data_IF_802650520194
#
_entry.id   IF_802650520194
#
_cell.length_a   1.000
_cell.length_b   1.000
_cell.length_c   1.000
_cell.angle_alpha   90.00
_cell.angle_beta   90.00
_cell.angle_gamma   90.00
#
_symmetry.space_group_name_H-M   'P 1'
#
loop_
_entity.id
_entity.type
_entity.pdbx_description
1 polymer ?
#
# COMPACT_ATOMS: atom_id res chain seq x y z
N UNK A 1 15.50 25.55 15.22
CA UNK A 1 16.37 25.06 13.86
C UNK A 1 15.76 23.36 13.85
N UNK A 2 16.09 22.67 14.77
CA UNK A 2 15.32 21.23 14.52
C UNK A 2 14.09 21.04 14.77
N UNK A 3 13.23 21.94 15.93
CA UNK A 3 11.76 22.04 16.01
C UNK A 3 11.10 22.60 14.32
N UNK A 4 12.29 23.65 13.75
CA UNK A 4 11.65 24.00 12.71
C UNK A 4 11.58 23.23 11.19
N UNK A 5 12.37 22.14 11.41
CA UNK A 5 12.97 21.29 10.25
C UNK A 5 11.61 19.98 10.59
N UNK A 6 11.59 19.78 11.75
CA UNK A 6 10.35 18.56 12.46
C UNK A 6 9.06 19.62 11.81
N UNK A 7 8.49 20.89 12.23
CA UNK A 7 7.40 21.37 11.96
C UNK A 7 7.04 21.30 9.94
N UNK A 8 8.24 21.39 9.64
CA UNK A 8 7.99 21.41 7.99
C UNK A 8 8.07 20.35 7.41
N UNK A 9 8.26 19.28 8.21
CA UNK A 9 8.50 17.71 7.47
C UNK A 9 6.87 17.20 7.93
N UNK A 10 6.30 17.71 9.20
CA UNK A 10 4.84 17.64 9.75
C UNK A 10 3.71 17.85 9.05
N UNK A 11 4.16 19.54 8.21
CA UNK A 11 3.49 20.01 7.55
C UNK A 11 3.05 19.16 6.06
N UNK A 12 4.40 18.89 5.64
CA UNK A 12 4.05 18.13 4.42
C UNK A 12 3.70 16.75 4.59
N UNK A 13 4.04 16.08 5.79
CA UNK A 13 3.25 14.86 5.86
C UNK A 13 1.64 15.00 5.77
N UNK A 14 1.46 15.92 6.74
CA UNK A 14 -0.50 16.54 6.89
C UNK A 14 -0.66 16.98 5.66
N UNK A 15 -0.19 17.50 4.94
CA UNK A 15 -0.27 18.03 3.45
C UNK A 15 -1.03 16.85 2.74
N UNK A 16 -0.05 15.69 2.75
CA UNK A 16 0.04 14.47 1.68
C UNK A 16 -1.04 13.96 2.60
N UNK A 17 -1.62 13.61 3.37
CA UNK A 17 -2.53 13.04 4.16
C UNK A 17 -3.91 13.24 3.87
N UNK A 18 -3.71 14.85 4.07
CA UNK A 18 -4.95 15.62 3.72
C UNK A 18 -5.41 15.39 2.22
N UNK A 19 -4.53 15.17 1.33
CA UNK A 19 -5.12 14.61 -0.35
C UNK A 19 -5.21 13.39 -0.67
N UNK A 20 -4.54 12.17 0.21
CA UNK A 20 -4.90 11.13 -0.07
C UNK A 20 -6.22 10.82 0.55
N UNK A 21 -6.91 11.40 2.20
CA UNK A 21 -8.17 11.27 2.31
C UNK A 21 -9.16 12.39 1.68
N UNK A 22 -8.51 13.03 0.95
CA UNK A 22 -9.52 13.62 -0.44
C UNK A 22 -9.77 13.04 -1.37
N UNK A 23 -8.99 12.30 -1.83
CA UNK A 23 -9.39 11.34 -2.78
C UNK A 23 -10.04 10.06 -2.30
N UNK A 24 -9.49 9.24 -1.16
CA UNK A 24 -10.24 8.23 -0.76
C UNK A 24 -11.84 8.39 -0.44
N UNK A 25 -11.94 9.58 0.28
CA UNK A 25 -13.59 10.36 0.56
C UNK A 25 -14.31 10.48 -1.14
N UNK A 26 -13.57 11.10 -2.13
CA UNK A 26 -14.61 11.01 -3.17
C UNK A 26 -15.02 9.47 -4.01
N UNK A 27 -13.77 8.22 -3.74
CA UNK A 27 -13.82 7.37 -4.10
C UNK A 27 -14.70 6.74 -3.26
N UNK A 28 -14.94 6.79 -2.23
CA UNK A 28 -16.29 6.12 -1.52
C UNK A 28 -17.43 6.59 -1.66
N UNK A 29 -17.57 7.85 -1.71
CA UNK A 29 -18.94 8.57 -2.10
C UNK A 29 -19.76 8.74 -3.44
N UNK A 30 -17.80 8.15 -4.93
CA UNK A 30 -18.41 8.11 -5.80
C UNK A 30 -19.08 6.30 -6.00
N UNK A 31 -18.52 5.53 -5.42
CA UNK A 31 -19.01 4.42 -5.34
C UNK A 31 -20.59 4.28 -4.56
N UNK A 32 -20.57 4.91 -3.68
CA UNK A 32 -21.82 4.50 -2.48
C UNK A 32 -23.08 5.45 -3.90
N UNK A 33 -22.49 6.86 -4.33
CA UNK A 33 -23.73 7.57 -5.41
C UNK A 33 -23.95 6.41 -6.20
N UNK A 34 -23.13 5.71 -6.74
CA UNK A 34 -23.53 4.95 -8.18
C UNK A 34 -23.69 3.95 -7.63
N UNK A 35 -23.64 2.90 -6.45
CA UNK A 35 -24.79 2.15 -5.56
C UNK A 35 -26.21 2.49 -5.53
N UNK A 36 -26.24 3.85 -5.01
CA UNK A 36 -27.64 4.35 -5.00
C UNK A 36 -28.49 4.56 -6.05
N UNK A 37 -27.73 4.84 -7.24
CA UNK A 37 -28.13 5.42 -8.53
C UNK A 37 -28.79 4.02 -9.41
N UNK A 38 -28.12 2.69 -9.26
CA UNK A 38 -28.79 1.25 -9.59
C UNK A 38 -29.78 1.02 -8.71
N UNK A 39 -29.93 1.35 -7.55
CA UNK A 39 -31.43 1.00 -6.98
C UNK A 39 -32.61 1.98 -7.22
N UNK A 40 -31.94 3.20 -7.41
CA UNK A 40 -33.42 3.65 -8.07
C UNK A 40 -33.37 3.77 -9.38
N UNK A 41 -32.64 3.12 -10.34
CA UNK A 41 -33.12 2.37 -11.47
C UNK A 41 -34.17 1.18 -11.59
N UNK A 42 -33.47 0.51 -10.88
CA UNK A 42 -33.79 -0.98 -10.77
C UNK A 42 -35.57 -0.61 -9.89
N UNK A 43 -35.40 0.25 -8.93
CA UNK A 43 -37.06 0.06 -8.29
C UNK A 43 -37.80 1.10 -9.40
N UNK A 44 -37.75 1.69 -10.27
CA UNK A 44 -38.38 2.46 -10.98
C UNK A 44 -38.70 1.61 -12.57
N UNK A 45 -37.59 0.75 -12.88
CA UNK A 45 -37.85 -0.02 -13.73
C UNK A 45 -38.52 -0.91 -13.55
N UNK A 46 -38.96 -1.55 -12.21
CA UNK A 46 -39.73 -2.41 -11.73
C UNK A 46 -41.03 -2.23 -11.57
N UNK A 47 -41.34 -0.60 -11.04
CA UNK A 47 -42.07 -0.39 -10.58
C UNK A 47 -43.29 0.22 -11.54
N UNK A 48 -42.49 0.53 -13.13
CA UNK A 48 -43.26 0.19 -14.35
C UNK A 48 -44.03 -1.06 -14.90
N UNK A 49 -42.91 -2.40 -14.53
CA UNK A 49 -42.78 -3.31 -15.01
C UNK A 49 -43.99 -4.09 -14.10
N UNK A 50 -44.38 -4.13 -13.00
CA UNK A 50 -45.24 -4.39 -11.96
C UNK A 50 -46.97 -3.27 -12.43
N UNK A 51 -46.52 -2.68 -12.62
CA UNK A 51 -48.11 -1.54 -13.33
C UNK A 51 -48.51 -2.60 -14.36
N UNK A 52 -48.04 -3.02 -15.41
CA UNK A 52 -47.78 -3.42 -16.93
C UNK A 52 -48.15 -4.95 -16.65
N UNK A 53 -48.08 -5.74 -15.30
CA UNK A 53 -48.17 -7.12 -15.12
C UNK A 53 -47.38 -8.02 -15.40
N UNK A 54 -46.01 -7.28 -15.38
CA UNK A 54 -44.57 -8.27 -15.97
C UNK A 54 -44.05 -9.12 -15.61
N UNK A 55 -44.45 -8.24 -14.34
CA UNK A 55 -43.74 -8.84 -12.72
C UNK A 55 -44.16 -9.00 -11.66
N UNK A 56 -44.04 -9.71 -10.75
CA UNK A 56 -44.68 -9.43 -9.24
C UNK A 56 -44.01 -8.22 -8.40
N UNK A 57 -44.62 -8.29 -7.03
CA UNK A 57 -43.86 -7.48 -6.50
C UNK A 57 -43.46 -8.17 -5.30
N UNK A 58 -43.59 -9.34 -5.44
CA UNK A 58 -42.32 -10.62 -5.10
C UNK A 58 -41.38 -10.89 -5.66
N UNK A 59 -41.14 -10.64 -6.71
CA UNK A 59 -39.94 -10.63 -7.85
C UNK A 59 -38.73 -9.54 -7.59
N UNK A 60 -39.70 -8.55 -7.31
CA UNK A 60 -38.87 -6.84 -7.32
C UNK A 60 -38.17 -7.18 -5.65
N UNK A 61 -38.88 -7.58 -4.56
CA UNK A 61 -38.18 -8.03 -3.23
C UNK A 61 -36.90 -8.82 -3.56
N UNK A 62 -37.32 -9.91 -4.11
CA UNK A 62 -35.99 -11.11 -4.93
C UNK A 62 -34.94 -10.45 -5.22
N UNK A 63 -35.35 -9.72 -6.25
CA UNK A 63 -34.05 -9.05 -7.42
C UNK A 63 -33.62 -8.00 -6.54
N UNK A 64 -34.50 -7.14 -5.30
CA UNK A 64 -33.14 -5.80 -4.44
C UNK A 64 -32.10 -6.88 -3.43
N UNK A 65 -32.74 -7.98 -3.23
CA UNK A 65 -31.84 -9.10 -2.49
C UNK A 65 -30.89 -9.70 -3.18
N UNK A 66 -30.66 -9.82 -4.36
CA UNK A 66 -29.51 -10.42 -5.32
C UNK A 66 -28.96 -9.36 -5.97
N UNK A 67 -29.19 -7.75 -6.43
CA UNK A 67 -28.66 -6.64 -6.13
C UNK A 67 -27.51 -6.42 -4.96
N UNK A 68 -27.73 -6.67 -3.81
CA UNK A 68 -27.07 -6.61 -2.43
C UNK A 68 -25.77 -7.90 -2.72
N UNK A 69 -26.28 -8.97 -2.97
CA UNK A 69 -25.23 -10.21 -3.14
C UNK A 69 -24.62 -10.27 -4.11
N UNK A 70 -24.90 -8.92 -5.42
CA UNK A 70 -24.09 -9.27 -6.53
C UNK A 70 -23.11 -8.05 -6.33
N UNK A 71 -23.52 -6.95 -5.32
CA UNK A 71 -22.89 -5.69 -5.55
C UNK A 71 -21.51 -5.78 -4.29
N UNK A 72 -21.74 -6.65 -2.99
CA UNK A 72 -20.76 -7.36 -2.51
C UNK A 72 -19.47 -7.27 -2.53
N UNK A 73 -19.60 -8.51 -3.90
CA UNK A 73 -17.97 -8.66 -4.38
C UNK A 73 -17.32 -7.55 -5.15
N UNK A 74 -18.33 -7.01 -6.43
CA UNK A 74 -17.54 -5.44 -6.34
C UNK A 74 -17.11 -4.35 -5.55
N UNK A 75 -17.71 -4.26 -4.53
CA UNK A 75 -17.35 -3.63 -3.31
C UNK A 75 -16.27 -3.91 -2.57
N UNK A 76 -15.84 -5.55 -2.97
CA UNK A 76 -14.96 -6.35 -1.79
C UNK A 76 -13.17 -6.01 -3.03
N UNK A 77 -13.71 -6.08 -4.31
CA UNK A 77 -12.76 -6.11 -5.39
C UNK A 77 -11.83 -4.67 -5.54
N UNK A 78 -13.15 -3.54 -5.10
CA UNK A 78 -13.05 -2.28 -5.26
C UNK A 78 -11.94 -1.66 -4.05
N UNK A 79 -12.14 -2.32 -2.73
CA UNK A 79 -11.21 -1.99 -1.59
C UNK A 79 -10.14 -2.95 -1.82
N UNK A 80 -10.05 -4.18 -2.19
CA UNK A 80 -8.78 -4.79 -2.78
C UNK A 80 -7.59 -4.58 -3.50
N UNK A 81 -8.32 -3.48 -3.99
CA UNK A 81 -7.45 -2.49 -4.93
C UNK A 81 -6.50 -1.60 -4.58
N UNK A 82 -7.28 -0.77 -3.21
CA UNK A 82 -6.21 -0.60 -2.44
C UNK A 82 -5.70 -0.86 -1.75
N UNK A 83 -5.72 -2.39 -1.04
CA UNK A 83 -5.11 -3.14 -0.46
C UNK A 83 -3.87 -3.68 -0.87
N UNK A 84 -4.28 -3.90 -2.44
CA UNK A 84 -3.12 -4.22 -3.10
C UNK A 84 -1.31 -3.40 -3.40
N UNK A 85 -2.11 -1.90 -4.14
CA UNK A 85 -1.53 -1.20 -4.21
C UNK A 85 -0.67 -0.78 -3.05
N UNK A 86 -1.13 -0.52 -1.54
CA UNK A 86 -0.05 -0.39 -0.47
C UNK A 86 0.84 -1.28 0.02
N UNK A 87 -0.13 -2.91 -0.37
CA UNK A 87 0.73 -3.88 -0.27
C UNK A 87 2.37 -4.58 -1.31
N UNK A 88 1.87 -3.59 -2.51
CA UNK A 88 2.75 -4.05 -3.18
C UNK A 88 3.83 -2.69 -3.57
N UNK A 89 3.81 -1.45 -2.91
CA UNK A 89 4.45 -0.76 -2.36
C UNK A 89 5.65 -1.34 -1.32
N UNK A 90 4.79 -1.89 -0.01
CA UNK A 90 5.79 -2.64 1.13
C UNK A 90 6.81 -3.75 0.44
N UNK A 91 5.62 -4.74 -0.73
CA UNK A 91 6.54 -6.17 -1.44
C UNK A 91 7.61 -4.97 -2.17
N UNK A 92 7.74 -4.30 -2.98
CA UNK A 92 8.97 -3.87 -3.52
C UNK A 92 10.37 -3.12 -2.89
N UNK A 93 9.76 -3.20 -1.50
CA UNK A 93 10.74 -2.38 -0.46
C UNK A 93 11.68 -3.33 0.19
N UNK A 94 10.77 -4.48 0.27
CA UNK A 94 11.31 -6.10 0.86
C UNK A 94 12.13 -7.08 -0.43
N UNK A 95 11.41 -6.33 -1.31
CA UNK A 95 12.68 -7.13 -2.38
C UNK A 95 13.88 -6.08 -2.80
N UNK A 96 13.72 -5.23 -2.56
CA UNK A 96 14.75 -4.25 -2.57
C UNK A 96 15.89 -4.75 -1.68
N UNK A 97 15.45 -5.02 -0.10
CA UNK A 97 15.95 -5.46 0.71
C UNK A 97 16.31 -6.80 0.70
N UNK A 98 15.84 -7.92 0.19
CA UNK A 98 16.61 -9.26 0.20
C UNK A 98 17.59 -9.07 -1.26
N UNK A 99 17.85 -8.22 -2.07
CA UNK A 99 18.77 -8.15 -3.31
C UNK A 99 20.02 -7.35 -2.42
N UNK A 100 19.96 -6.99 -1.58
CA UNK A 100 20.96 -6.32 -0.95
C UNK A 100 22.47 -7.36 -0.58
N UNK A 101 22.85 -7.04 -1.41
CA UNK A 101 24.83 -7.71 -1.24
C UNK A 101 25.19 -7.46 0.01
N UNK A 102 26.36 -8.46 1.10
CA UNK A 102 26.55 -7.90 1.81
C UNK A 102 28.03 -7.68 1.15
N UNK A 103 28.43 -6.06 1.97
CA UNK A 103 29.58 -5.86 1.81
C UNK A 103 31.12 -6.84 2.04
N UNK A 104 31.22 -7.07 2.91
CA UNK A 104 32.10 -7.98 2.68
C UNK A 104 31.32 -9.54 3.09
N UNK A 105 32.63 -10.19 2.75
CA UNK A 105 32.40 -12.08 2.95
C UNK A 105 33.45 -12.37 2.54
N UNK A 106 33.17 -13.50 3.53
CA UNK A 106 34.20 -14.61 3.56
C UNK A 106 34.76 -14.92 2.55
N UNK A 107 36.54 -15.10 2.23
CA UNK A 107 37.04 -15.74 1.25
C UNK A 107 36.81 -17.84 1.00
N UNK A 108 36.75 -18.06 -0.22
CA UNK A 108 36.28 -19.32 -0.40
C UNK A 108 37.20 -20.11 0.36
N UNK A 109 38.29 -19.89 0.85
CA UNK A 109 39.18 -20.63 1.81
C UNK A 109 39.40 -19.85 3.74
N UNK A 110 38.47 -19.13 3.91
CA UNK A 110 38.46 -18.33 4.85
C UNK A 110 38.74 -19.11 6.10
N UNK A 111 39.67 -19.08 6.95
CA UNK A 111 40.23 -20.23 7.98
C UNK A 111 38.98 -19.65 9.54
N UNK A 112 38.61 -20.79 10.54
CA UNK A 112 37.99 -20.62 11.41
C UNK A 112 39.06 -19.78 12.79
N UNK A 113 39.00 -18.72 12.99
CA UNK A 113 39.91 -18.24 14.01
C UNK A 113 40.07 -19.25 15.09
N UNK A 114 41.42 -19.65 15.42
CA UNK A 114 41.61 -20.49 16.96
C UNK A 114 41.82 -19.09 17.88
N UNK A 115 42.36 -19.81 19.06
CA UNK A 115 42.40 -19.22 20.09
C UNK A 115 43.43 -18.21 19.87
N UNK A 116 43.31 -16.56 20.05
CA UNK A 116 44.18 -15.61 19.86
C UNK A 116 44.79 -14.81 21.23
N UNK A 117 45.94 -14.71 20.86
CA UNK A 117 46.81 -13.58 22.20
C UNK A 117 46.33 -12.24 22.40
N UNK A 118 45.66 -11.90 21.35
CA UNK A 118 45.34 -10.11 20.74
C UNK A 118 46.49 -9.61 20.41
N UNK A 119 47.56 -10.15 19.55
CA UNK A 119 49.05 -9.34 19.41
C UNK A 119 48.05 -8.60 18.20
N UNK A 120 47.95 -7.08 17.94
CA UNK A 120 47.58 -6.18 17.21
C UNK A 120 48.66 -5.39 16.58
N UNK A 121 49.18 -5.32 14.99
CA UNK A 121 49.59 -4.90 14.32
C UNK A 121 49.30 -4.38 13.24
N UNK A 122 49.10 -3.03 12.54
CA UNK A 122 48.66 -2.04 11.73
C UNK A 122 49.55 -1.88 10.80
N UNK A 123 50.06 -2.66 9.44
CA UNK A 123 50.56 -2.30 8.39
C UNK A 123 50.63 -1.64 7.25
N UNK A 124 50.92 -0.43 7.03
CA UNK A 124 50.38 0.40 5.65
C UNK A 124 49.11 -0.05 5.19
N UNK A 125 47.87 0.19 6.39
CA UNK A 125 46.65 0.45 6.03
C UNK A 125 46.58 1.80 5.81
N UNK A 126 45.14 1.75 4.77
CA UNK A 126 44.90 2.87 4.36
C UNK A 126 43.24 2.89 4.45
N UNK A 127 42.30 3.61 4.79
CA UNK A 127 41.03 3.31 4.97
C UNK A 127 40.07 5.01 4.81
N UNK A 128 38.34 4.38 3.64
CA UNK A 128 38.15 5.62 3.28
C UNK A 128 36.54 4.84 3.53
N UNK A 129 35.74 5.76 3.94
CA UNK A 129 34.53 5.46 3.55
C UNK A 129 33.83 5.68 2.64
N UNK A 130 32.77 4.85 1.79
CA UNK A 130 31.79 4.87 0.83
C UNK A 130 31.46 6.38 0.50
N UNK A 131 31.63 6.80 -0.41
CA UNK A 131 31.40 8.35 -0.65
C UNK A 131 32.24 9.43 -0.24
N UNK A 132 32.70 9.20 0.53
CA UNK A 132 33.86 10.37 0.93
C UNK A 132 35.02 10.27 0.14
N UNK A 133 35.77 11.83 -0.34
CA UNK A 133 36.95 12.21 -0.98
C UNK A 133 37.94 11.88 0.02
N UNK A 134 38.38 11.97 1.20
CA UNK A 134 39.63 11.88 2.09
C UNK A 134 39.43 10.64 2.63
N UNK A 135 41.02 10.38 2.40
CA UNK A 135 41.49 8.87 3.92
C UNK A 135 40.71 9.54 5.23
N UNK A 136 40.59 8.67 5.79
CA UNK A 136 40.54 8.99 7.53
C UNK A 136 41.73 7.98 8.05
N UNK A 137 42.47 7.10 7.46
CA UNK A 137 43.41 6.45 7.77
C UNK A 137 44.51 6.72 6.46
#
# INVERSE_FOLDING_TARGET
>A
MELDKFQRNNHRYVDSKKNSYYFMGRYHSGISAFSSLIYVAVVTAAALLIRDGQVDTLDLITFLLYINTFLDPIKKLVNFGEQFQNGFSGFDRFYELLQIDPDIVDAPQAINLPEVRGDIEFVNVSFRYPGTEHNVL
#
